data_IF_724118012212
#
_entry.id   IF_724118012212
#
_cell.length_a   1.000
_cell.length_b   1.000
_cell.length_c   1.000
_cell.angle_alpha   90.00
_cell.angle_beta   90.00
_cell.angle_gamma   90.00
#
_symmetry.space_group_name_H-M   'P 1'
#
loop_
_entity.id
_entity.type
_entity.pdbx_description
1 polymer ?
#
# COMPACT_ATOMS: atom_id res chain seq x y z
N UNK A 1 -14.40 11.76 -14.83
CA UNK A 1 -13.86 11.66 -13.34
C UNK A 1 -13.91 10.44 -12.37
N UNK A 2 -14.87 9.39 -13.17
CA UNK A 2 -15.12 7.84 -12.35
C UNK A 2 -13.60 7.08 -12.75
N UNK A 3 -13.58 7.23 -14.12
CA UNK A 3 -12.10 6.33 -14.26
C UNK A 3 -10.75 6.66 -13.67
N UNK A 4 -10.77 8.15 -12.82
CA UNK A 4 -9.73 8.36 -11.69
C UNK A 4 -9.96 7.69 -10.28
N UNK A 5 -11.11 7.39 -9.86
CA UNK A 5 -11.42 6.48 -8.58
C UNK A 5 -11.36 5.52 -8.96
N UNK A 6 -11.81 4.69 -10.12
CA UNK A 6 -11.28 3.35 -10.14
C UNK A 6 -10.02 3.31 -9.88
N UNK A 7 -8.74 4.13 -10.67
CA UNK A 7 -7.51 3.95 -10.79
C UNK A 7 -7.19 4.08 -9.16
N UNK A 8 -7.68 5.01 -8.25
CA UNK A 8 -7.59 5.00 -6.98
C UNK A 8 -7.46 4.05 -6.46
N UNK A 9 -8.69 3.65 -6.11
CA UNK A 9 -9.14 2.59 -5.69
C UNK A 9 -8.59 0.64 -6.05
N UNK A 10 -7.63 0.53 -6.69
CA UNK A 10 -6.90 -0.23 -7.79
C UNK A 10 -5.71 0.21 -7.30
N UNK A 11 -5.19 0.94 -7.27
CA UNK A 11 -3.81 1.41 -6.33
C UNK A 11 -3.86 1.02 -5.04
N UNK A 12 -5.12 1.92 -4.27
CA UNK A 12 -5.12 1.53 -3.06
C UNK A 12 -4.96 0.49 -2.61
N UNK A 13 -5.61 -0.49 -2.97
CA UNK A 13 -5.79 -2.10 -3.08
C UNK A 13 -4.23 -2.58 -3.09
N UNK A 14 -3.85 -2.23 -4.01
CA UNK A 14 -2.46 -2.94 -4.72
C UNK A 14 -1.43 -2.47 -3.17
N UNK A 15 -1.29 -1.37 -3.62
CA UNK A 15 -0.41 -0.23 -2.71
C UNK A 15 -0.47 -1.25 -0.79
N UNK A 16 -1.66 -1.32 -0.05
CA UNK A 16 -1.76 -1.31 1.05
C UNK A 16 -1.96 -2.94 0.85
N UNK A 17 -2.26 -3.82 0.33
CA UNK A 17 -1.80 -5.58 0.03
C UNK A 17 -0.24 -5.67 0.13
N UNK A 18 0.55 -4.86 -0.86
CA UNK A 18 2.23 -4.76 -0.76
C UNK A 18 2.87 -3.99 0.53
N UNK A 19 2.03 -2.95 1.22
CA UNK A 19 2.54 -2.60 2.28
C UNK A 19 2.41 -3.37 3.35
N UNK A 20 1.17 -3.93 3.87
CA UNK A 20 0.47 -5.43 4.46
C UNK A 20 1.85 -6.48 4.77
N UNK A 21 1.79 -6.53 3.57
CA UNK A 21 2.97 -7.86 2.67
C UNK A 21 4.11 -7.96 3.27
N UNK A 22 4.63 -6.55 2.81
CA UNK A 22 5.99 -5.69 3.38
C UNK A 22 6.22 -5.83 4.90
N UNK A 23 5.31 -5.42 5.77
CA UNK A 23 5.21 -5.45 7.43
C UNK A 23 5.07 -6.90 7.80
N UNK A 24 4.15 -7.48 7.52
CA UNK A 24 4.01 -8.97 7.73
C UNK A 24 5.08 -9.98 7.73
N UNK A 25 5.87 -9.96 6.82
CA UNK A 25 6.88 -11.12 5.61
C UNK A 25 7.49 -9.70 5.22
N UNK A 26 8.65 -9.65 6.17
CA UNK A 26 9.87 -8.46 5.06
C UNK A 26 10.50 -9.36 4.94
N UNK A 27 10.88 -10.43 5.36
CA UNK A 27 11.78 -11.93 4.30
C UNK A 27 11.25 -11.77 3.33
N UNK A 28 10.11 -11.83 2.44
CA UNK A 28 9.17 -12.16 1.20
C UNK A 28 9.89 -10.86 0.65
N UNK A 29 9.64 -9.84 1.04
CA UNK A 29 9.65 -8.50 -0.02
C UNK A 29 11.35 -8.39 0.23
N UNK A 30 11.87 -8.66 1.01
CA UNK A 30 13.66 -9.01 0.79
C UNK A 30 14.04 -9.72 -0.14
N UNK A 31 13.74 -10.70 -0.32
CA UNK A 31 13.97 -11.38 -1.53
C UNK A 31 13.46 -11.54 -2.83
N UNK A 32 12.59 -10.67 -3.08
CA UNK A 32 12.47 -10.35 -4.04
C UNK A 32 12.12 -8.81 -4.52
N UNK A 33 13.33 -8.00 -3.65
CA UNK A 33 14.18 -6.48 -3.56
C UNK A 33 15.60 -7.57 -3.69
N UNK A 34 16.06 -8.33 -3.57
CA UNK A 34 17.68 -8.80 -3.68
C UNK A 34 18.19 -8.22 -2.78
N UNK A 35 17.47 -7.93 -1.41
CA UNK A 35 18.55 -7.02 -0.61
C UNK A 35 19.18 -7.67 0.27
N UNK A 36 20.26 -7.41 0.42
CA UNK A 36 21.25 -8.31 1.56
C UNK A 36 20.70 -8.47 3.19
N UNK A 37 20.73 -9.26 3.73
CA UNK A 37 21.05 -9.33 5.16
C UNK A 37 21.39 -8.28 5.83
N UNK A 38 20.70 -7.77 6.83
CA UNK A 38 21.06 -6.92 8.06
C UNK A 38 19.83 -5.74 8.63
N UNK A 39 20.21 -5.41 9.47
CA UNK A 39 19.32 -4.65 10.60
C UNK A 39 18.80 -3.44 9.46
N UNK A 40 19.68 -2.93 9.12
CA UNK A 40 19.55 -1.31 7.95
C UNK A 40 18.48 -1.67 7.34
N UNK A 41 18.65 -2.89 6.57
CA UNK A 41 17.53 -3.32 5.47
C UNK A 41 16.00 -3.18 5.26
N UNK A 42 16.31 -4.01 6.79
CA UNK A 42 14.79 -4.71 7.03
C UNK A 42 13.90 -3.82 8.33
N UNK A 43 14.88 -2.68 8.48
CA UNK A 43 14.61 -1.12 9.17
C UNK A 43 13.92 -0.55 7.98
N UNK A 44 14.62 -0.24 6.54
CA UNK A 44 14.36 0.64 5.43
C UNK A 44 13.15 -0.01 5.04
N UNK A 45 12.74 -1.20 4.76
CA UNK A 45 11.71 -1.79 4.57
C UNK A 45 10.56 -2.14 5.66
N UNK A 46 10.63 -1.83 7.14
CA UNK A 46 9.32 -1.21 7.60
C UNK A 46 9.03 0.16 7.43
N UNK A 47 9.32 0.93 7.01
CA UNK A 47 9.66 2.33 6.91
C UNK A 47 8.43 2.24 6.22
N UNK A 48 8.99 1.79 4.74
CA UNK A 48 9.04 1.29 3.52
C UNK A 48 7.24 0.83 3.40
N UNK A 49 7.09 -0.08 4.29
CA UNK A 49 5.48 -1.01 4.49
C UNK A 49 4.54 -0.21 5.02
N UNK A 50 4.84 0.80 6.07
CA UNK A 50 4.25 1.44 6.61
C UNK A 50 3.86 2.84 5.80
N UNK A 51 4.52 2.95 5.24
CA UNK A 51 4.08 4.07 4.17
C UNK A 51 3.55 3.92 3.04
N UNK A 52 3.65 2.49 2.85
CA UNK A 52 3.11 2.07 1.37
C UNK A 52 1.57 1.67 1.83
N UNK A 53 1.78 1.18 2.98
CA UNK A 53 0.04 0.76 3.44
C UNK A 53 -0.38 2.05 3.83
N UNK A 54 0.12 2.94 4.52
CA UNK A 54 -0.78 3.99 4.96
C UNK A 54 -1.12 4.86 3.70
N UNK A 55 -0.66 4.72 2.71
CA UNK A 55 -0.94 5.28 1.31
C UNK A 55 -1.87 4.75 1.01
N UNK A 56 -2.65 3.39 0.93
CA UNK A 56 -3.22 2.71 0.54
C UNK A 56 -4.59 2.66 1.61
N UNK A 57 -4.40 3.13 2.82
CA UNK A 57 -5.53 3.42 3.41
C UNK A 57 -6.20 4.62 3.06
N UNK A 58 -5.05 6.15 2.86
CA UNK A 58 -5.78 6.97 2.70
C UNK A 58 -6.19 6.72 1.34
N UNK A 59 -5.61 6.46 0.02
CA UNK A 59 -6.77 6.22 -0.64
C UNK A 59 -7.76 5.65 -1.06
N UNK A 60 -7.75 4.36 -0.42
CA UNK A 60 -8.48 3.52 -0.15
C UNK A 60 -9.71 3.85 0.85
N UNK A 61 -9.64 4.85 1.95
CA UNK A 61 -10.20 5.49 2.47
C UNK A 61 -10.74 6.38 1.62
N UNK A 62 -10.08 7.23 1.09
CA UNK A 62 -11.37 8.52 0.51
C UNK A 62 -11.92 7.87 -0.23
N UNK A 63 -11.60 7.06 -1.16
CA UNK A 63 -12.19 6.28 -2.55
C UNK A 63 -13.85 5.89 -1.78
N UNK A 64 -13.90 5.15 -0.50
CA UNK A 64 -14.41 4.19 0.16
C UNK A 64 -15.75 5.33 0.59
N UNK A 65 -15.32 6.69 1.10
CA UNK A 65 -15.89 7.71 2.03
C UNK A 65 -16.55 8.60 0.54
N UNK A 66 -15.94 8.61 -0.94
CA UNK A 66 -16.43 9.45 -1.74
C UNK A 66 -17.61 8.78 -2.43
N UNK A 67 -17.34 7.16 -2.43
CA UNK A 67 -18.35 6.72 -2.74
C UNK A 67 -20.06 6.14 -1.74
N UNK A 68 -19.48 6.55 -0.62
CA UNK A 68 -20.55 6.68 0.41
C UNK A 68 -20.85 8.24 0.85
N UNK A 69 -20.77 9.07 -0.24
CA UNK A 69 -21.14 10.14 0.20
C UNK A 69 -21.89 10.68 -1.24
N UNK A 70 -22.02 9.44 -1.94
CA UNK A 70 -22.96 9.52 -3.20
C UNK A 70 -22.37 9.95 -4.73
N UNK A 71 -20.65 10.01 -4.33
CA UNK A 71 -19.72 10.25 -5.58
C UNK A 71 -20.17 8.90 -6.17
N UNK A 72 -20.42 9.10 -7.60
CA UNK A 72 -20.67 8.11 -8.56
C UNK A 72 -19.31 7.48 -9.34
N UNK A 73 -19.33 6.42 -8.74
CA UNK A 73 -17.56 5.25 -9.31
C UNK A 73 -17.91 5.06 -10.78
#
# INVERSE_FOLDING_TARGET
>A
MTRSLALMAGIAGAAGALGLTTLVRPALARRALGLPEGEAATYALRIAGMMLFALGLFLGGFAAVFTLAGGVA
#
